data_IF_883253582841
#
_entry.id   IF_883253582841
#
_cell.length_a   1.000
_cell.length_b   1.000
_cell.length_c   1.000
_cell.angle_alpha   90.00
_cell.angle_beta   90.00
_cell.angle_gamma   90.00
#
_symmetry.space_group_name_H-M   'P 1'
#
loop_
_entity.id
_entity.type
_entity.pdbx_description
1 polymer ?
#
# COMPACT_ATOMS: atom_id res chain seq x y z
N UNK A 1 -5.34 -9.55 -1.97
CA UNK A 1 -4.00 -8.72 -1.85
C UNK A 1 -3.24 -8.17 -3.36
N UNK A 2 -2.74 -6.95 -3.53
CA UNK A 2 -2.36 -6.25 -4.44
C UNK A 2 -0.81 -6.07 -4.38
N UNK A 3 -0.38 -6.68 -5.68
CA UNK A 3 1.01 -6.39 -5.95
C UNK A 3 1.30 -5.14 -6.11
N UNK A 4 2.20 -4.77 -5.87
CA UNK A 4 3.00 -3.33 -6.58
C UNK A 4 3.57 -3.28 -7.69
N UNK A 5 3.12 -2.42 -8.45
CA UNK A 5 4.01 -2.08 -9.61
C UNK A 5 4.51 -0.96 -9.76
N UNK A 6 5.55 -0.81 -11.18
CA UNK A 6 6.60 0.25 -10.74
C UNK A 6 5.55 1.65 -10.86
N UNK A 7 5.84 2.64 -10.16
CA UNK A 7 5.23 3.93 -10.12
C UNK A 7 4.00 3.87 -8.50
N UNK A 8 3.86 2.84 -7.85
CA UNK A 8 3.00 2.87 -6.90
C UNK A 8 3.06 3.16 -6.07
N UNK A 9 2.78 4.17 -4.89
CA UNK A 9 3.03 4.49 -3.81
C UNK A 9 1.99 3.94 -3.04
N UNK A 10 1.90 4.38 -1.55
CA UNK A 10 1.32 4.01 -0.86
C UNK A 10 0.16 5.43 -0.62
N UNK A 11 0.16 6.44 -1.37
CA UNK A 11 -0.43 7.54 -1.49
C UNK A 11 -1.65 7.05 -2.24
N UNK A 12 -0.86 6.62 -3.62
CA UNK A 12 -2.12 6.31 -4.58
C UNK A 12 -2.37 5.09 -4.47
N UNK A 13 -2.20 4.23 -4.00
CA UNK A 13 -2.78 2.98 -3.62
C UNK A 13 -4.01 3.40 -2.77
N UNK A 14 -3.94 4.21 -1.42
CA UNK A 14 -4.86 4.62 -0.52
C UNK A 14 -6.16 5.23 -1.80
N UNK A 15 -5.44 5.88 -2.67
CA UNK A 15 -6.75 6.83 -3.27
C UNK A 15 -7.16 5.52 -4.26
N UNK A 16 -6.69 4.61 -4.74
CA UNK A 16 -6.82 3.83 -5.93
C UNK A 16 -8.32 2.79 -4.70
N UNK A 17 -8.01 2.89 -3.92
CA UNK A 17 -8.71 1.78 -3.03
C UNK A 17 -9.39 2.02 -2.15
N UNK A 18 -9.81 3.68 -1.83
CA UNK A 18 -10.80 4.05 -0.96
C UNK A 18 -10.16 3.96 0.52
N UNK A 19 -8.82 3.78 0.53
CA UNK A 19 -8.53 4.04 1.81
C UNK A 19 -7.68 5.26 2.19
N UNK A 20 -7.24 5.50 3.86
CA UNK A 20 -6.20 6.17 4.15
C UNK A 20 -4.97 5.61 4.24
N UNK A 21 -3.20 6.13 3.69
CA UNK A 21 -2.27 5.83 3.67
C UNK A 21 -1.88 4.97 5.56
N UNK A 22 -2.77 5.52 6.18
CA UNK A 22 -2.35 5.16 7.71
C UNK A 22 -3.18 3.77 8.02
N UNK A 23 -4.39 3.62 7.34
CA UNK A 23 -4.96 1.96 6.90
C UNK A 23 -4.60 0.97 6.28
N UNK A 24 -3.64 1.21 4.95
CA UNK A 24 -2.93 1.03 4.46
C UNK A 24 -1.38 0.58 5.21
N UNK A 25 -1.19 0.85 5.97
CA UNK A 25 0.05 0.52 6.77
C UNK A 25 -0.25 -0.49 8.08
N UNK A 26 -1.49 0.30 8.58
CA UNK A 26 -1.82 -0.91 9.88
C UNK A 26 -2.37 -1.95 9.35
N UNK A 27 -2.55 -2.19 8.05
CA UNK A 27 -3.29 -3.85 7.36
C UNK A 27 -1.95 -4.75 7.36
N UNK A 28 -0.98 -3.71 6.92
CA UNK A 28 0.20 -4.30 6.28
C UNK A 28 1.70 -4.49 7.21
N UNK A 29 1.06 -3.87 9.00
CA UNK A 29 2.49 -3.60 9.54
C UNK A 29 3.71 -3.21 8.66
N UNK A 30 3.11 -2.01 8.13
CA UNK A 30 4.44 -1.04 7.56
C UNK A 30 4.52 0.07 8.50
N UNK A 31 5.93 0.63 8.92
CA UNK A 31 5.92 1.67 10.25
C UNK A 31 6.38 2.79 8.94
N UNK A 32 6.89 2.76 8.04
CA UNK A 32 7.55 3.79 7.05
C UNK A 32 6.39 3.31 6.02
N UNK A 33 6.73 4.62 4.95
CA UNK A 33 6.19 4.65 3.31
C UNK A 33 7.19 3.91 2.17
N UNK A 34 7.78 2.80 2.60
CA UNK A 34 9.17 1.67 1.92
C UNK A 34 7.76 0.68 1.54
N UNK A 35 7.62 0.25 0.01
CA UNK A 35 6.87 -0.71 -0.54
C UNK A 35 7.92 -0.76 -1.92
N UNK A 36 7.77 -2.42 -2.19
CA UNK A 36 8.36 -2.77 -3.25
C UNK A 36 8.02 -3.55 -4.43
N UNK A 37 8.42 -3.15 -5.74
CA UNK A 37 8.05 -3.95 -6.64
C UNK A 37 7.49 -5.13 -6.53
N UNK A 38 6.60 -5.60 -6.93
CA UNK A 38 6.38 -7.22 -6.58
C UNK A 38 5.80 -7.35 -4.91
N UNK A 39 5.76 -6.55 -4.67
CA UNK A 39 5.25 -7.04 -2.84
C UNK A 39 4.36 -7.04 -2.97
N UNK A 40 3.76 -8.24 -1.75
CA UNK A 40 2.16 -8.33 -1.89
C UNK A 40 1.59 -7.55 -0.50
N UNK A 41 0.76 -6.65 -0.76
CA UNK A 41 0.31 -5.34 0.30
C UNK A 41 -1.66 -6.40 0.45
N UNK A 42 -2.16 -6.09 1.57
CA UNK A 42 -3.35 -6.37 1.92
C UNK A 42 -4.29 -4.88 1.39
N UNK A 43 -5.03 -4.43 0.81
CA UNK A 43 -6.03 -3.68 0.92
C UNK A 43 -6.92 -3.61 1.08
N UNK A 44 -7.69 -4.51 2.31
CA UNK A 44 -8.31 -4.83 3.24
C UNK A 44 -8.35 -5.15 4.28
#
# INVERSE_FOLDING_TARGET
LYTIQQGDTLYSLSKKFNLSVEDLKKLNDISDNAINIGQKIKIK
#
